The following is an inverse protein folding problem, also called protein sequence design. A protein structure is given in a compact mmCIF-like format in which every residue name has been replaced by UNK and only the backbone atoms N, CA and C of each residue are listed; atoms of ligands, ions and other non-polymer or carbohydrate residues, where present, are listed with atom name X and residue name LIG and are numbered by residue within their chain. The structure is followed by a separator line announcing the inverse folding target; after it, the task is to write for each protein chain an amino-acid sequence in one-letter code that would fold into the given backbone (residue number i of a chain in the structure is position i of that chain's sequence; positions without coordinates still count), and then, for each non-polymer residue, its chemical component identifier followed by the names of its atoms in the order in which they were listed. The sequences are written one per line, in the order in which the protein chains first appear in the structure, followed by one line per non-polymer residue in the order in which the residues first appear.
data_IF_542389254716
#
_entry.id   IF_542389254716
#
_cell.length_a   1.000
_cell.length_b   1.000
_cell.length_c   1.000
_cell.angle_alpha   90.00
_cell.angle_beta   90.00
_cell.angle_gamma   90.00
#
_symmetry.space_group_name_H-M   'P 1'
#
loop_
_entity.id
_entity.type
_entity.pdbx_description
1 polymer ?
#
# COMPACT_ATOMS: atom_id res chain seq x y z
N UNK A 1 18.77 28.81 28.41
CA UNK A 1 17.19 28.44 27.33
C UNK A 1 17.24 27.15 28.38
N UNK A 2 16.18 26.74 28.03
CA UNK A 2 15.65 25.39 28.92
C UNK A 2 16.25 24.27 27.55
N UNK A 3 16.68 23.18 27.93
CA UNK A 3 17.28 22.69 26.72
C UNK A 3 15.88 21.35 26.32
N UNK A 4 15.13 21.60 25.74
CA UNK A 4 14.09 21.20 25.25
C UNK A 4 14.29 19.54 25.22
N UNK A 5 13.73 18.34 25.71
CA UNK A 5 13.88 17.07 25.56
C UNK A 5 13.33 16.74 24.44
N UNK A 6 14.17 15.97 23.83
CA UNK A 6 13.93 15.10 22.49
C UNK A 6 13.86 13.29 22.46
N UNK A 7 12.99 12.77 21.92
CA UNK A 7 12.91 11.43 21.93
C UNK A 7 12.24 11.17 20.54
N UNK A 8 12.90 9.36 20.81
CA UNK A 8 12.39 9.13 18.94
C UNK A 8 10.90 8.49 19.42
N UNK A 9 10.07 8.33 18.24
CA UNK A 9 9.29 7.54 17.84
C UNK A 9 8.78 7.10 16.39
N UNK A 10 7.28 6.34 16.27
CA UNK A 10 6.96 5.76 15.28
C UNK A 10 5.90 7.30 15.38
N UNK A 11 5.45 7.50 13.57
CA UNK A 11 4.05 7.54 13.39
C UNK A 11 2.95 6.57 13.52
N UNK A 12 2.39 6.13 14.05
CA UNK A 12 1.17 5.72 14.03
C UNK A 12 -0.32 5.87 13.01
N UNK A 13 -0.47 7.38 13.66
CA UNK A 13 -1.64 7.57 12.38
C UNK A 13 -1.25 9.23 12.14
N UNK A 14 -2.00 9.56 11.22
CA UNK A 14 -2.37 11.00 10.37
C UNK A 14 -3.36 11.31 10.36
N UNK A 15 -3.56 12.40 11.23
CA UNK A 15 -5.05 13.13 10.96
C UNK A 15 -4.77 14.84 10.18
N UNK A 16 -4.51 14.84 9.11
CA UNK A 16 -4.41 15.88 8.32
C UNK A 16 -3.24 16.96 8.29
N UNK A 17 -3.54 17.52 10.15
CA UNK A 17 -2.41 18.40 10.55
C UNK A 17 -1.36 18.32 11.36
N UNK A 18 -1.60 16.86 12.14
CA UNK A 18 -1.27 16.21 13.20
C UNK A 18 -0.87 14.84 12.66
N UNK A 19 -0.20 14.69 13.68
CA UNK A 19 0.20 13.20 13.60
C UNK A 19 0.53 12.31 14.85
N UNK A 20 -0.03 11.12 15.54
CA UNK A 20 -0.31 10.85 16.43
C UNK A 20 1.32 9.87 16.31
N UNK A 21 2.45 9.85 17.51
CA UNK A 21 3.63 9.08 17.55
C UNK A 21 3.84 8.56 18.66
N UNK A 22 4.02 6.95 18.64
CA UNK A 22 4.16 6.11 19.71
C UNK A 22 5.43 6.16 19.68
N UNK A 23 6.23 6.58 21.07
CA UNK A 23 7.46 6.86 21.77
C UNK A 23 7.86 5.16 22.16
N UNK A 24 8.92 5.20 22.40
CA UNK A 24 9.83 3.60 22.80
C UNK A 24 9.42 2.86 24.24
N UNK A 25 8.39 4.28 24.71
CA UNK A 25 7.75 3.20 26.21
C UNK A 25 6.73 2.93 25.97
N UNK A 26 6.08 3.25 24.48
CA UNK A 26 4.73 3.21 24.10
C UNK A 26 3.56 4.12 24.64
N UNK A 27 4.46 5.45 25.01
CA UNK A 27 3.47 6.76 25.25
C UNK A 27 2.86 7.29 23.77
N UNK A 28 1.76 7.41 23.73
CA UNK A 28 1.62 8.15 22.73
C UNK A 28 1.35 9.98 22.25
N UNK A 29 1.62 10.47 21.69
CA UNK A 29 1.72 12.26 21.74
C UNK A 29 1.03 12.42 20.50
N UNK A 30 0.71 13.79 20.54
CA UNK A 30 0.10 14.42 19.69
C UNK A 30 1.19 15.31 19.05
N UNK A 31 1.57 15.13 17.54
CA UNK A 31 2.86 15.80 17.14
C UNK A 31 2.38 16.98 16.03
N UNK A 32 3.15 17.75 15.38
CA UNK A 32 3.14 19.08 15.13
C UNK A 32 4.30 18.55 13.86
N UNK A 33 4.36 18.97 12.20
CA UNK A 33 5.00 18.76 11.85
C UNK A 33 5.99 20.45 12.27
N UNK A 34 7.54 20.18 11.86
CA UNK A 34 8.41 21.68 12.19
C UNK A 34 8.56 22.18 10.55
N UNK A 35 7.33 23.69 10.55
CA UNK A 35 7.36 24.42 9.43
C UNK A 35 6.16 23.80 8.72
N UNK A 36 6.38 24.10 7.59
CA UNK A 36 5.16 23.79 6.21
C UNK A 36 5.39 22.61 5.32
N UNK A 37 6.45 22.03 5.66
CA UNK A 37 6.89 20.57 4.88
C UNK A 37 6.59 19.70 6.08
N UNK A 38 5.08 18.90 5.73
CA UNK A 38 4.78 17.95 5.72
C UNK A 38 4.88 16.65 4.83
N UNK A 39 6.25 16.00 5.45
CA UNK A 39 6.90 15.06 4.55
C UNK A 39 6.62 13.80 5.14
N UNK A 40 6.26 13.49 6.13
CA UNK A 40 5.86 12.55 6.94
C UNK A 40 4.41 11.50 6.75
N UNK A 41 4.80 10.37 6.83
CA UNK A 41 3.74 9.31 6.65
C UNK A 41 3.84 8.46 7.75
N UNK A 42 2.77 7.54 7.63
CA UNK A 42 2.89 6.18 8.96
C UNK A 42 3.82 5.41 8.52
N UNK A 43 4.07 5.11 10.04
CA UNK A 43 5.31 4.26 9.55
C UNK A 43 6.65 4.97 9.71
N UNK A 44 6.73 6.05 9.76
CA UNK A 44 7.89 7.13 9.83
C UNK A 44 8.31 7.18 11.28
N UNK A 45 9.68 6.61 11.35
CA UNK A 45 10.26 6.66 12.40
C UNK A 45 10.77 8.25 12.37
N UNK A 46 10.72 8.85 13.65
CA UNK A 46 10.73 10.73 13.91
C UNK A 46 11.60 10.73 15.04
N UNK A 47 12.27 12.20 14.90
CA UNK A 47 12.57 12.60 16.28
C UNK A 47 11.53 13.61 16.68
N UNK A 48 11.57 13.81 17.95
CA UNK A 48 10.64 14.86 18.00
C UNK A 48 10.99 15.85 19.45
N UNK A 49 11.17 17.03 19.44
CA UNK A 49 10.86 17.90 20.58
C UNK A 49 9.96 17.78 21.53
N UNK A 50 9.91 17.40 22.60
CA UNK A 50 8.75 16.84 23.64
C UNK A 50 8.12 18.62 24.51
N UNK A 51 6.37 18.67 23.81
CA UNK A 51 5.84 19.97 24.22
C UNK A 51 4.97 19.36 25.42
N UNK A 52 5.14 20.16 26.57
CA UNK A 52 4.02 19.75 27.97
C UNK A 52 4.14 18.07 28.03
N UNK A 53 3.16 17.65 28.69
CA UNK A 53 2.85 16.38 28.96
C UNK A 53 2.35 15.42 27.83
N UNK A 54 1.51 15.75 26.23
CA UNK A 54 1.05 15.25 25.90
C UNK A 54 1.16 15.63 24.16
N UNK A 55 2.05 16.52 24.11
CA UNK A 55 2.43 17.01 22.18
C UNK A 55 3.80 17.11 22.25
N UNK A 56 3.97 17.23 21.27
CA UNK A 56 4.86 17.37 20.44
C UNK A 56 5.53 17.73 18.90
N UNK A 57 6.84 17.96 19.14
CA UNK A 57 7.12 18.55 17.41
C UNK A 57 7.62 17.83 16.63
N UNK A 58 7.67 17.08 15.61
CA UNK A 58 8.70 16.25 14.66
C UNK A 58 9.62 17.65 13.68
N UNK A 59 10.73 17.52 14.40
CA UNK A 59 12.30 17.57 14.01
C UNK A 59 12.40 17.51 12.68
N UNK A 60 12.67 16.09 12.84
CA UNK A 60 13.18 15.22 12.06
C UNK A 60 12.59 13.87 11.46
N UNK A 61 12.18 13.55 10.42
CA UNK A 61 11.96 12.29 10.54
C UNK A 61 13.35 11.34 9.61
N UNK A 62 13.48 9.61 10.58
CA UNK A 62 14.67 8.96 10.20
C UNK A 62 14.44 8.87 8.98
N UNK A 63 16.03 8.17 8.32
CA UNK A 63 16.12 7.34 7.15
C UNK A 63 14.88 6.70 7.08
N UNK A 64 14.34 6.35 5.50
CA UNK A 64 13.32 5.28 5.36
C UNK A 64 13.85 3.95 4.57
N UNK A 65 13.70 3.06 4.65
CA UNK A 65 13.75 1.80 3.87
C UNK A 65 12.90 2.15 2.58
N UNK A 66 11.99 2.41 2.59
CA UNK A 66 11.25 3.06 1.29
C UNK A 66 10.01 3.98 1.77
N UNK A 67 8.78 4.39 0.82
CA UNK A 67 7.88 5.15 0.76
C UNK A 67 7.32 5.02 -0.25
N UNK A 68 5.94 4.42 0.35
CA UNK A 68 4.96 4.82 -0.79
C UNK A 68 3.93 5.62 -1.41
N UNK A 69 3.82 6.48 -1.92
CA UNK A 69 2.83 7.37 -2.46
C UNK A 69 1.45 6.44 -3.10
N UNK A 70 0.77 7.82 -2.75
CA UNK A 70 -0.71 8.09 -3.33
C UNK A 70 -0.55 9.08 -4.74
N UNK A 71 -0.98 8.96 -5.60
CA UNK A 71 -1.42 9.83 -6.11
C UNK A 71 -3.16 10.04 -7.01
N UNK A 72 -3.29 11.13 -7.18
CA UNK A 72 -4.79 11.05 -7.82
C UNK A 72 -4.80 12.41 -8.86
N UNK A 73 -5.67 12.69 -9.05
CA UNK A 73 -5.46 13.54 -10.74
C UNK A 73 -4.88 14.68 -9.90
N UNK A 74 -4.66 15.70 -8.88
CA UNK A 74 -4.59 16.41 -8.35
C UNK A 74 -3.30 16.79 -7.16
N UNK A 75 -3.46 15.83 -6.92
CA UNK A 75 -2.61 15.92 -5.82
C UNK A 75 -1.50 14.00 -5.72
N UNK A 76 -0.02 14.30 -5.60
CA UNK A 76 0.34 13.08 -4.96
C UNK A 76 0.45 13.53 -3.33
N UNK A 77 0.64 11.85 -2.45
CA UNK A 77 0.25 12.39 -1.06
C UNK A 77 1.68 11.00 -0.67
N UNK A 78 2.12 11.16 0.48
CA UNK A 78 2.96 10.28 1.14
C UNK A 78 1.94 9.39 1.55
N UNK A 79 2.09 7.97 1.94
CA UNK A 79 0.70 7.55 2.34
C UNK A 79 1.59 6.60 3.18
N UNK A 80 2.25 5.59 2.97
CA UNK A 80 3.56 4.95 4.65
C UNK A 80 4.69 4.84 4.29
N UNK A 81 4.87 4.59 5.02
CA UNK A 81 6.79 4.37 4.87
C UNK A 81 7.16 3.02 5.94
N UNK A 82 8.61 2.68 5.81
CA UNK A 82 8.78 1.18 6.05
C UNK A 82 8.24 -0.27 6.29
N UNK A 83 7.35 0.16 4.98
CA UNK A 83 6.74 -0.88 4.61
C UNK A 83 7.20 -2.36 4.16
N UNK A 84 7.18 -3.36 4.83
CA UNK A 84 8.01 -5.01 4.35
C UNK A 84 7.12 -5.52 3.28
N UNK A 85 5.72 -5.50 3.37
CA UNK A 85 4.68 -6.17 2.58
C UNK A 85 3.23 -5.46 1.92
N UNK A 86 2.74 -5.31 0.63
CA UNK A 86 1.60 -4.76 0.35
C UNK A 86 0.80 -6.01 0.33
N UNK A 87 -0.44 -5.78 1.32
CA UNK A 87 -1.63 -6.97 1.27
C UNK A 87 -2.59 -6.33 0.28
N UNK A 88 -3.08 -6.60 -0.89
CA UNK A 88 -3.74 -6.28 -1.85
C UNK A 88 -5.11 -6.74 -2.09
N UNK A 89 -6.27 -6.39 -1.00
CA UNK A 89 -7.09 -7.43 -0.68
C UNK A 89 -8.30 -6.65 -1.73
N UNK A 90 -8.27 -7.98 -3.08
CA UNK A 90 -9.50 -8.41 -3.53
C UNK A 90 -10.77 -9.48 -3.33
N UNK A 91 -11.84 -9.17 -3.85
CA UNK A 91 -12.89 -9.98 -3.38
C UNK A 91 -12.81 -10.84 -4.79
N UNK A 92 -13.80 -12.11 -4.02
CA UNK A 92 -14.93 -12.57 -5.06
C UNK A 92 -15.85 -11.80 -5.63
N UNK A 93 -16.76 -11.22 -4.55
CA UNK A 93 -17.75 -9.95 -4.94
C UNK A 93 -17.54 -9.16 -4.00
N UNK A 94 -17.45 -7.38 -4.38
CA UNK A 94 -17.38 -7.01 -5.98
C UNK A 94 -16.09 -7.47 -7.05
N UNK A 95 -16.12 -8.01 -7.72
CA UNK A 95 -15.39 -8.63 -8.92
C UNK A 95 -13.91 -7.86 -9.10
N UNK A 96 -13.03 -9.09 -8.76
CA UNK A 96 -11.79 -8.15 -8.95
C UNK A 96 -11.32 -7.22 -10.41
N UNK A 97 -10.78 -5.66 -10.18
CA UNK A 97 -10.07 -5.04 -10.71
C UNK A 97 -8.83 -5.38 -11.21
N UNK A 98 -8.64 -6.25 -12.31
CA UNK A 98 -7.52 -6.11 -12.93
C UNK A 98 -6.55 -5.20 -13.12
N UNK A 99 -6.97 -4.25 -13.22
CA UNK A 99 -6.49 -2.62 -13.99
C UNK A 99 -5.94 -2.12 -12.07
N UNK A 100 -6.62 -1.97 -10.86
CA UNK A 100 -5.61 -1.79 -9.71
C UNK A 100 -4.91 -2.22 -9.05
N UNK A 101 -5.55 -3.85 -9.16
CA UNK A 101 -4.27 -4.99 -8.75
C UNK A 101 -3.24 -5.03 -9.29
N UNK A 102 -3.15 -4.80 -10.87
CA UNK A 102 -1.93 -4.42 -11.41
C UNK A 102 -1.38 -3.21 -10.98
N UNK A 103 -1.94 -2.00 -11.04
CA UNK A 103 -1.39 -0.89 -10.80
C UNK A 103 -0.55 -0.71 -8.96
N UNK A 104 -0.91 -1.81 -8.47
CA UNK A 104 -0.63 -1.91 -6.48
C UNK A 104 0.29 -3.14 -6.83
N UNK A 105 0.51 -3.53 -7.94
CA UNK A 105 2.13 -4.61 -8.12
C UNK A 105 2.77 -3.25 -8.52
N UNK A 106 2.99 -2.71 -9.46
CA UNK A 106 4.01 -1.83 -10.13
C UNK A 106 4.60 -0.46 -8.65
N UNK A 107 3.05 -0.48 -7.67
CA UNK A 107 4.08 0.41 -6.91
C UNK A 107 4.73 -0.15 -5.77
N UNK A 108 4.09 -1.09 -5.33
CA UNK A 108 4.50 -1.90 -4.14
C UNK A 108 6.56 -2.17 -5.03
N UNK A 109 6.02 -2.96 -5.70
CA UNK A 109 8.16 -3.67 -6.77
C UNK A 109 8.64 -1.82 -7.13
N UNK A 110 8.33 -0.92 -7.73
CA UNK A 110 8.68 0.61 -7.72
C UNK A 110 9.21 0.91 -6.08
N UNK A 111 8.79 0.87 -4.84
CA UNK A 111 8.96 0.77 -3.70
C UNK A 111 9.70 0.15 -3.09
N UNK A 112 10.38 -1.10 -3.57
CA UNK A 112 10.82 -2.64 -3.08
C UNK A 112 10.15 -3.18 -2.15
N UNK A 113 8.91 -3.28 -2.52
CA UNK A 113 8.02 -3.54 -1.53
C UNK A 113 7.15 -5.33 -1.86
N UNK A 114 7.01 -6.37 -1.08
CA UNK A 114 6.75 -7.37 -1.22
C UNK A 114 5.55 -7.73 -1.47
N UNK A 115 4.65 -7.92 -2.71
CA UNK A 115 3.18 -7.73 -2.60
C UNK A 115 2.63 -9.12 -2.33
N UNK A 116 1.62 -9.54 -1.81
CA UNK A 116 0.87 -10.57 -1.29
C UNK A 116 -1.22 -10.10 -1.82
N UNK A 117 -1.41 -10.98 -2.78
CA UNK A 117 -2.43 -10.77 -3.29
C UNK A 117 -3.24 -11.86 -2.03
N UNK A 118 -4.26 -11.07 -1.67
CA UNK A 118 -5.42 -11.88 -0.85
C UNK A 118 -6.90 -11.52 -1.45
N UNK A 119 -7.29 -13.31 -2.27
CA UNK A 119 -8.60 -12.99 -2.63
C UNK A 119 -9.68 -13.19 -1.32
N UNK A 120 -10.32 -12.80 -0.88
CA UNK A 120 -11.71 -12.69 -0.04
C UNK A 120 -12.63 -12.81 -0.54
N UNK A 121 -13.76 -13.73 0.87
CA UNK A 121 -15.13 -13.65 0.24
C UNK A 121 -15.16 -14.93 -0.30
N UNK A 122 -14.04 -16.14 -0.51
CA UNK A 122 -14.38 -17.40 -0.98
C UNK A 122 -15.44 -18.52 -0.83
N UNK A 123 -16.17 -17.81 0.20
CA UNK A 123 -17.64 -18.50 0.39
C UNK A 123 -18.92 -17.94 -0.42
N UNK A 124 -18.54 -17.24 -1.30
CA UNK A 124 -19.05 -16.86 -2.42
C UNK A 124 -18.64 -17.97 -3.54
N UNK A 125 -19.15 -19.07 -3.59
CA UNK A 125 -18.66 -19.98 -4.39
C UNK A 125 -19.32 -19.81 -5.93
N UNK A 126 -20.16 -19.35 -6.47
CA UNK A 126 -20.68 -19.46 -7.62
C UNK A 126 -19.88 -18.22 -8.82
N UNK A 127 -18.80 -17.45 -8.48
CA UNK A 127 -18.17 -16.67 -8.85
C UNK A 127 -16.39 -16.85 -8.53
N UNK A 128 -16.82 -17.92 -7.36
CA UNK A 128 -15.00 -18.06 -7.57
C UNK A 128 -14.21 -18.37 -8.53
N UNK A 129 -14.69 -19.16 -9.57
CA UNK A 129 -13.45 -19.89 -10.63
C UNK A 129 -13.54 -18.46 -11.50
N UNK A 130 -14.27 -17.60 -11.34
CA UNK A 130 -13.90 -15.97 -12.42
C UNK A 130 -13.19 -15.45 -11.59
N UNK A 131 -12.87 -15.13 -10.62
CA UNK A 131 -12.16 -14.63 -9.84
C UNK A 131 -11.13 -15.22 -9.76
N UNK A 132 -10.39 -16.30 -9.90
CA UNK A 132 -9.08 -17.03 -9.85
C UNK A 132 -8.84 -16.96 -11.06
N UNK A 133 -9.64 -17.09 -12.52
CA UNK A 133 -9.27 -16.74 -13.44
C UNK A 133 -8.67 -15.09 -13.58
N UNK A 134 -9.15 -14.47 -13.26
CA UNK A 134 -8.76 -13.32 -13.17
C UNK A 134 -7.44 -13.03 -12.50
N UNK A 135 -7.19 -13.51 -11.46
CA UNK A 135 -6.18 -13.86 -10.80
C UNK A 135 -4.73 -14.34 -11.26
N UNK A 136 -5.00 -15.26 -12.18
CA UNK A 136 -4.48 -15.97 -12.42
C UNK A 136 -2.89 -15.68 -13.44
N UNK A 137 -3.03 -14.55 -14.11
CA UNK A 137 -2.11 -13.59 -14.72
C UNK A 137 -0.73 -13.08 -13.72
N UNK A 138 -1.40 -12.56 -12.89
CA UNK A 138 -0.72 -12.22 -11.61
C UNK A 138 0.31 -13.39 -10.73
N UNK A 139 -0.28 -14.43 -10.56
CA UNK A 139 0.20 -15.41 -9.97
C UNK A 139 1.00 -16.35 -10.90
N UNK A 140 1.25 -16.31 -12.14
CA UNK A 140 2.08 -16.38 -12.81
C UNK A 140 3.23 -15.56 -13.42
N UNK A 141 3.54 -14.61 -12.51
CA UNK A 141 4.12 -13.23 -12.39
C UNK A 141 4.77 -13.74 -10.96
N UNK A 142 4.54 -14.85 -10.00
CA UNK A 142 5.18 -15.13 -9.24
C UNK A 142 4.35 -14.35 -7.33
N UNK A 143 3.60 -13.68 -8.05
CA UNK A 143 2.81 -12.96 -6.86
C UNK A 143 2.10 -14.01 -6.08
N UNK A 144 2.32 -14.35 -4.90
CA UNK A 144 1.82 -14.98 -3.85
C UNK A 144 0.03 -14.55 -4.13
N UNK A 145 -0.77 -15.63 -4.08
CA UNK A 145 -2.12 -15.28 -3.76
C UNK A 145 -2.86 -16.12 -2.80
N UNK A 146 -3.40 -16.09 -1.79
CA UNK A 146 -3.84 -16.06 -0.33
C UNK A 146 -5.05 -16.24 -0.54
N UNK A 147 -6.14 -17.20 -0.44
CA UNK A 147 -7.61 -17.42 -0.58
C UNK A 147 -8.25 -17.80 0.54
N UNK A 148 -8.92 -16.94 1.53
CA UNK A 148 -9.78 -17.31 2.19
C UNK A 148 -11.04 -16.24 2.49
N UNK A 149 -11.81 -16.78 3.19
CA UNK A 149 -12.97 -15.89 4.08
C UNK A 149 -12.82 -15.17 5.47
N UNK A 150 -12.47 -13.85 5.34
CA UNK A 150 -12.75 -13.22 6.50
C UNK A 150 -13.58 -12.92 7.87
N UNK A 151 -15.03 -13.47 7.16
CA UNK A 151 -15.47 -14.33 8.16
C UNK A 151 -15.47 -15.84 8.38
N UNK A 152 -14.43 -16.30 8.49
CA UNK A 152 -13.78 -17.16 8.87
C UNK A 152 -12.49 -16.77 9.76
N UNK A 153 -12.35 -16.69 11.23
CA UNK A 153 -11.32 -16.15 11.84
C UNK A 153 -10.03 -17.14 12.37
N UNK A 154 -10.88 -18.71 11.82
CA UNK A 154 -9.52 -19.92 11.95
C UNK A 154 -8.09 -19.63 10.95
N UNK A 155 -9.42 -19.25 9.43
CA UNK A 155 -8.41 -19.24 8.11
C UNK A 155 -7.50 -18.08 8.58
N UNK A 156 -8.06 -17.18 8.95
CA UNK A 156 -7.22 -15.80 8.59
C UNK A 156 -5.92 -15.77 9.70
N UNK A 157 -6.14 -16.21 11.17
CA UNK A 157 -5.72 -16.48 11.80
C UNK A 157 -4.20 -17.75 11.11
N UNK A 158 -4.79 -18.52 10.89
CA UNK A 158 -3.73 -19.81 10.47
C UNK A 158 -3.24 -19.61 9.27
N UNK A 159 -3.46 -18.84 8.44
CA UNK A 159 -2.85 -18.73 6.45
C UNK A 159 -2.32 -17.43 6.89
N UNK A 160 -3.39 -16.29 7.58
CA UNK A 160 -2.60 -14.54 7.01
C UNK A 160 -1.73 -14.35 7.95
N UNK A 161 -1.99 -14.87 9.18
CA UNK A 161 -1.06 -14.25 10.45
C UNK A 161 0.50 -14.48 10.58
N UNK A 162 0.82 -16.07 10.27
CA UNK A 162 2.24 -16.35 10.06
C UNK A 162 3.07 -15.44 8.68
N UNK A 163 2.62 -14.92 8.04
CA UNK A 163 3.06 -14.39 7.10
C UNK A 163 3.42 -12.68 7.31
N UNK A 164 2.60 -12.01 8.72
CA UNK A 164 2.72 -11.12 8.64
C UNK A 164 3.87 -10.74 9.96
N UNK A 165 4.19 -12.27 10.69
CA UNK A 165 4.97 -11.77 11.74
C UNK A 165 6.37 -11.17 11.31
N UNK A 166 6.40 -10.33 12.46
CA UNK A 166 8.22 -9.56 12.04
C UNK A 166 8.10 -8.64 11.29
N UNK A 167 6.52 -8.07 10.51
CA UNK A 167 6.87 -7.23 9.66
C UNK A 167 5.81 -5.91 9.71
N UNK A 168 6.28 -5.05 9.12
CA UNK A 168 4.71 -3.88 8.32
C UNK A 168 4.53 -4.28 7.31
N UNK A 169 3.11 -4.38 7.17
CA UNK A 169 2.21 -4.54 5.94
C UNK A 169 1.30 -4.03 6.08
N UNK A 170 1.20 -3.28 4.58
CA UNK A 170 0.30 -2.19 4.47
C UNK A 170 -1.25 -2.97 3.87
N UNK A 171 -2.22 -3.12 4.18
CA UNK A 171 -3.78 -3.02 3.62
C UNK A 171 -4.28 -2.29 2.81
N UNK A 172 -4.53 -3.19 1.62
CA UNK A 172 -4.58 -2.18 0.56
C UNK A 172 -5.76 -3.08 -0.38
N UNK A 173 -6.14 -1.93 -0.80
CA UNK A 173 -7.95 -2.51 -1.56
C UNK A 173 -8.94 -1.56 -1.62
N UNK A 174 -10.14 -1.78 -2.75
CA UNK A 174 -10.92 -0.93 -2.74
C UNK A 174 -11.99 -1.11 -1.89
N UNK A 175 -13.05 0.00 -1.72
CA UNK A 175 -14.20 -0.61 -0.51
C UNK A 175 -14.62 -2.35 -0.88
N UNK A 176 -15.40 -2.41 0.25
CA UNK A 176 -16.03 -3.15 -0.03
C UNK A 176 -15.67 -4.66 -0.09
N UNK A 177 -14.19 -4.44 0.00
CA UNK A 177 -13.17 -5.87 -0.58
C UNK A 177 -13.28 -6.82 0.85
N UNK A 178 -13.13 -6.11 2.10
CA UNK A 178 -13.29 -7.28 3.48
C UNK A 178 -11.69 -6.55 4.58
N UNK A 179 -11.17 -5.33 3.93
CA UNK A 179 -10.39 -5.03 4.49
C UNK A 179 -10.65 -4.72 5.75
N UNK A 180 -11.65 -4.13 6.88
CA UNK A 180 -12.37 -4.34 8.16
C UNK A 180 -12.22 -5.33 9.00
N UNK A 181 -13.03 -6.12 8.33
CA UNK A 181 -13.10 -7.74 8.86
C UNK A 181 -12.01 -8.59 8.71
N UNK A 182 -10.98 -8.56 8.10
CA UNK A 182 -9.03 -9.03 8.12
C UNK A 182 -8.91 -7.93 9.25
N UNK A 183 -8.88 -6.90 9.22
CA UNK A 183 -8.70 -6.00 10.26
C UNK A 183 -8.70 -6.34 11.69
N UNK A 184 -10.11 -6.53 11.35
CA UNK A 184 -11.15 -6.78 12.90
C UNK A 184 -10.73 -8.45 13.70
N UNK A 185 -10.21 -9.30 12.93
CA UNK A 185 -9.90 -10.59 12.54
C UNK A 185 -8.39 -10.89 13.24
N UNK A 186 -7.53 -10.16 12.44
CA UNK A 186 -6.55 -9.89 13.07
C UNK A 186 -5.40 -8.80 14.31
N UNK A 187 -6.30 -8.14 14.77
CA UNK A 187 -6.34 -6.87 16.08
C UNK A 187 -7.68 -6.47 16.40
N UNK A 188 -8.28 -7.36 17.21
CA UNK A 188 -9.56 -6.55 17.61
C UNK A 188 -9.54 -6.30 18.82
N UNK A 189 -8.81 -5.92 19.74
CA UNK A 189 -8.53 -5.16 20.84
C UNK A 189 -8.27 -3.57 19.89
N UNK A 190 -7.55 -3.87 18.90
CA UNK A 190 -6.89 -2.31 18.44
C UNK A 190 -8.68 -1.28 17.82
N UNK A 191 -8.95 -2.41 17.24
CA UNK A 191 -10.33 -1.31 17.21
C UNK A 191 -11.41 -0.92 17.79
N UNK A 192 -11.91 -1.83 18.64
CA UNK A 192 -12.08 -1.47 20.20
C UNK A 192 -11.87 -0.12 20.87
N UNK A 193 -10.23 -0.21 21.19
CA UNK A 193 -9.70 1.26 21.28
C UNK A 193 -10.36 2.82 19.92
N UNK A 194 -9.87 2.00 19.00
CA UNK A 194 -10.64 2.83 18.15
C UNK A 194 -11.62 3.57 18.21
N UNK A 195 -12.74 2.97 17.97
CA UNK A 195 -14.01 3.08 18.20
C UNK A 195 -14.57 4.00 19.22
N UNK A 196 -13.89 3.56 20.66
CA UNK A 196 -13.85 4.56 21.67
C UNK A 196 -13.59 6.14 21.69
N UNK A 197 -12.39 6.18 21.38
CA UNK A 197 -11.56 7.42 21.19
C UNK A 197 -12.62 8.61 19.76
N UNK A 198 -13.13 7.35 18.81
CA UNK A 198 -13.63 8.29 17.78
C UNK A 198 -15.19 8.66 18.15
N UNK A 199 -15.52 7.74 18.95
CA UNK A 199 -17.16 8.59 19.86
C UNK A 199 -16.98 9.56 20.34
N UNK A 200 -15.94 9.91 21.06
CA UNK A 200 -15.59 11.05 21.88
C UNK A 200 -15.48 12.49 21.07
N UNK A 201 -14.90 12.09 19.91
CA UNK A 201 -15.03 13.38 18.95
C UNK A 201 -16.05 13.23 17.17
N UNK A 202 -16.93 13.16 17.55
CA UNK A 202 -17.85 13.56 16.96
C UNK A 202 -17.75 13.26 15.33
N UNK A 203 -18.17 11.93 15.17
CA UNK A 203 -18.42 11.70 14.04
C UNK A 203 -19.60 10.47 13.18
N UNK A 204 -20.56 10.19 13.11
CA UNK A 204 -21.00 9.32 12.44
C UNK A 204 -20.49 8.97 10.83
N UNK A 205 -19.96 8.29 10.62
CA UNK A 205 -19.83 7.67 9.32
C UNK A 205 -18.84 6.30 9.10
N UNK A 206 -19.06 5.17 9.22
CA UNK A 206 -18.38 3.57 9.48
C UNK A 206 -17.14 4.21 7.52
N UNK A 207 -16.67 5.05 7.61
CA UNK A 207 -15.36 4.77 6.23
C UNK A 207 -14.11 5.52 6.76
N UNK A 208 -13.45 4.65 6.81
CA UNK A 208 -11.80 4.89 7.60
C UNK A 208 -11.08 5.94 6.25
N UNK A 209 -11.39 6.93 7.49
CA UNK A 209 -10.70 8.19 6.51
C UNK A 209 -9.23 8.67 6.49
N UNK A 210 -8.43 8.15 7.55
CA UNK A 210 -7.03 8.55 8.06
C UNK A 210 -6.55 7.05 8.20
N UNK A 211 -4.91 7.60 7.52
CA UNK A 211 -4.13 5.92 7.48
C UNK A 211 -3.53 5.51 9.01
N UNK A 212 -3.57 4.64 9.34
CA UNK A 212 -3.47 4.29 11.08
C UNK A 212 -2.86 2.64 10.79
N UNK A 213 -1.84 2.75 11.90
CA UNK A 213 -1.27 1.66 11.96
C UNK A 213 -1.15 0.66 13.21
N UNK A 214 -1.57 -0.46 13.77
CA UNK A 214 -1.85 -1.36 14.47
C UNK A 214 -0.59 -2.61 14.68
N UNK A 215 -0.84 -2.71 15.96
CA UNK A 215 -0.01 -3.70 16.36
C UNK A 215 -0.54 -4.97 16.47
N UNK A 216 -0.03 -5.75 15.81
CA UNK A 216 -0.99 -7.29 16.04
C UNK A 216 -0.19 -8.31 17.45
N UNK A 217 -1.51 -8.82 17.62
CA UNK A 217 -1.28 -9.41 19.24
C UNK A 217 0.36 -10.15 19.42
N UNK A 218 0.94 -10.11 20.48
CA UNK A 218 2.01 -10.93 21.30
C UNK A 218 3.54 -10.06 20.33
N UNK A 219 3.13 -8.90 19.73
CA UNK A 219 4.65 -8.08 19.29
C UNK A 219 4.78 -8.82 17.75
N UNK A 220 3.37 -9.77 17.28
CA UNK A 220 3.80 -10.31 15.80
C UNK A 220 3.64 -9.78 15.01
N UNK A 221 3.38 -8.39 14.75
CA UNK A 221 4.09 -7.89 13.46
C UNK A 221 2.75 -6.42 13.41
N UNK A 222 2.87 -5.73 12.70
CA UNK A 222 2.47 -4.62 12.33
C UNK A 222 1.54 -4.58 11.27
N UNK A 223 0.38 -3.96 11.32
CA UNK A 223 -0.85 -3.53 10.25
C UNK A 223 -0.80 -2.03 9.61
N UNK A 224 -0.52 -1.59 8.44
CA UNK A 224 -1.21 -0.27 8.52
C UNK A 224 -2.23 -0.05 7.17
N UNK A 225 -3.51 0.38 7.55
CA UNK A 225 -4.99 0.34 7.53
C UNK A 225 -4.97 1.45 6.96
N UNK A 226 -5.49 1.39 5.43
CA UNK A 226 -5.58 2.69 4.49
C UNK A 226 -7.24 3.27 4.14
N UNK A 227 -7.36 4.14 4.05
CA UNK A 227 -8.73 4.42 3.11
C UNK A 227 -8.67 3.40 1.61
N UNK A 228 -9.72 2.99 1.58
CA UNK A 228 -10.46 1.99 0.32
C UNK A 228 -10.27 3.06 -0.61
N UNK A 229 -9.20 2.29 -2.07
CA UNK A 229 -9.21 3.32 -3.40
C UNK A 229 -10.06 2.65 -4.17
N UNK A 230 -10.60 4.43 -4.47
CA UNK A 230 -11.63 4.36 -6.03
C UNK A 230 -10.33 3.86 -7.40
N UNK A 231 -9.13 4.80 -6.90
CA UNK A 231 -8.00 4.38 -8.13
C UNK A 231 -6.56 4.62 -7.56
N UNK A 232 -5.49 4.13 -8.28
CA UNK A 232 -4.34 4.50 -7.52
C UNK A 232 -3.62 5.11 -9.07
N UNK A 233 -3.20 6.31 -8.82
CA UNK A 233 -2.61 6.88 -9.88
C UNK A 233 -1.04 6.92 -9.32
N UNK A 234 -0.08 6.75 -10.27
CA UNK A 234 1.08 6.18 -10.39
C UNK A 234 1.88 7.27 -10.92
N UNK A 235 1.17 8.78 -10.59
CA UNK A 235 2.15 9.79 -11.37
C UNK A 235 3.51 10.68 -10.93
N UNK A 236 3.52 9.18 -9.99
CA UNK A 236 5.24 10.06 -9.35
C UNK A 236 6.14 9.03 -10.03
N UNK A 237 6.05 8.50 -10.23
CA UNK A 237 7.16 7.21 -10.91
C UNK A 237 7.25 7.97 -12.35
N UNK A 238 8.73 7.66 -12.41
CA UNK A 238 9.77 7.71 -13.60
C UNK A 238 9.33 6.73 -14.36
N UNK A 239 9.24 6.40 -16.03
CA UNK A 239 9.14 5.45 -16.72
C UNK A 239 9.70 4.73 -16.69
N UNK A 240 11.72 4.10 -15.93
CA UNK A 240 11.96 3.82 -15.66
C UNK A 240 11.56 2.85 -14.27
N UNK A 241 10.91 3.35 -13.46
CA UNK A 241 10.08 2.41 -12.07
C UNK A 241 8.93 1.99 -12.73
N UNK A 242 8.22 2.47 -13.81
CA UNK A 242 7.13 2.04 -13.85
C UNK A 242 7.85 0.92 -14.92
N UNK A 243 8.74 0.58 -15.24
CA UNK A 243 9.31 -0.37 -16.58
C UNK A 243 9.68 -1.64 -15.32
N UNK A 244 10.18 -1.45 -14.22
CA UNK A 244 10.39 -2.40 -13.10
C UNK A 244 9.38 -2.56 -12.60
N UNK A 245 7.79 -1.97 -12.71
CA UNK A 245 7.12 -2.52 -11.94
C UNK A 245 6.10 -3.97 -13.09
N UNK A 246 7.18 -3.86 -13.77
CA UNK A 246 6.22 -5.36 -15.03
C UNK A 246 8.22 -6.11 -15.07
N UNK A 247 8.16 -7.41 -14.30
CA UNK A 247 8.67 -7.89 -14.63
C UNK A 247 9.34 -8.79 -15.34
N UNK A 248 7.64 -8.78 -16.20
CA UNK A 248 7.70 -9.89 -17.12
C UNK A 248 8.56 -8.99 -18.59
N UNK A 249 8.69 -7.83 -18.26
CA UNK A 249 10.17 -7.25 -19.68
C UNK A 249 11.53 -7.57 -19.49
N UNK A 250 11.59 -7.85 -17.86
CA UNK A 250 12.86 -8.13 -18.20
C UNK A 250 13.58 -8.95 -18.64
N UNK A 251 13.25 -10.13 -19.40
CA UNK A 251 14.28 -10.80 -20.51
C UNK A 251 14.07 -10.16 -21.76
N UNK A 252 12.83 -9.56 -22.08
CA UNK A 252 12.59 -9.18 -23.11
C UNK A 252 13.65 -8.08 -23.88
N UNK A 253 13.81 -7.10 -22.63
CA UNK A 253 14.31 -5.52 -22.65
C UNK A 253 15.70 -5.67 -23.32
N UNK A 254 16.53 -6.46 -22.92
CA UNK A 254 17.66 -7.01 -23.45
C UNK A 254 17.76 -7.07 -25.33
N UNK A 255 16.60 -7.40 -25.82
CA UNK A 255 16.52 -7.37 -27.52
C UNK A 255 16.26 -6.65 -28.12
N UNK A 256 15.62 -4.99 -27.20
CA UNK A 256 15.33 -4.17 -28.00
C UNK A 256 16.81 -3.62 -28.89
N UNK A 257 16.32 -2.98 -29.72
CA UNK A 257 16.94 -2.53 -31.05
C UNK A 257 17.83 -0.99 -30.66
N UNK A 258 17.03 0.14 -29.56
CA UNK A 258 17.36 1.02 -29.04
C UNK A 258 17.23 1.16 -27.40
N UNK A 259 18.17 1.72 -26.89
CA UNK A 259 18.56 1.74 -25.10
C UNK A 259 17.10 2.50 -25.00
N UNK A 260 16.85 3.50 -25.53
CA UNK A 260 15.54 4.26 -25.08
C UNK A 260 14.29 4.24 -25.25
N UNK A 261 13.85 2.72 -25.61
CA UNK A 261 12.90 1.91 -26.49
C UNK A 261 11.65 2.31 -24.88
N UNK A 262 10.45 2.63 -25.64
CA UNK A 262 9.51 2.93 -24.40
C UNK A 262 8.43 1.76 -24.55
N UNK A 263 9.14 0.93 -25.34
CA UNK A 263 7.95 -0.53 -25.28
C UNK A 263 6.91 -0.40 -26.00
N UNK A 264 6.45 0.90 -26.92
CA UNK A 264 5.23 1.13 -26.91
C UNK A 264 4.54 0.85 -28.92
N UNK A 265 5.73 1.09 -29.67
CA UNK A 265 5.46 1.09 -31.12
C UNK A 265 7.16 1.03 -31.48
N UNK A 266 8.16 1.13 -31.22
CA UNK A 266 9.28 1.38 -31.51
C UNK A 266 9.57 -0.15 -32.58
N UNK A 267 10.04 0.22 -33.50
CA UNK A 267 10.62 -0.92 -34.80
C UNK A 267 11.87 -1.54 -33.47
N UNK A 268 12.00 -3.23 -33.95
CA UNK A 268 12.57 -4.10 -33.03
C UNK A 268 12.70 -3.92 -31.69
N UNK A 269 11.18 -3.51 -30.93
CA UNK A 269 11.32 -3.71 -29.40
C UNK A 269 11.09 -5.21 -29.01
N UNK A 270 11.89 -5.52 -28.90
CA UNK A 270 11.48 -7.28 -27.77
C UNK A 270 10.84 -7.45 -27.12
N UNK A 271 9.99 -6.47 -26.56
CA UNK A 271 9.07 -6.31 -25.33
C UNK A 271 7.42 -6.70 -26.36
N UNK A 272 7.57 -6.05 -27.48
CA UNK A 272 6.42 -5.81 -28.22
C UNK A 272 6.77 -7.73 -29.48
N UNK A 273 8.01 -8.07 -29.41
CA UNK A 273 7.58 -9.11 -29.73
C UNK A 273 7.71 -9.99 -28.65
N UNK A 274 7.98 -10.40 -27.31
CA UNK A 274 7.48 -11.33 -26.30
C UNK A 274 5.84 -11.13 -26.33
N UNK A 275 5.24 -10.01 -26.36
CA UNK A 275 4.11 -9.90 -26.81
C UNK A 275 3.26 -10.32 -28.19
N UNK A 276 3.98 -10.48 -29.21
CA UNK A 276 3.47 -11.16 -30.00
C UNK A 276 3.39 -12.85 -30.50
N UNK A 277 4.53 -13.10 -29.09
CA UNK A 277 4.76 -14.65 -28.59
C UNK A 277 3.54 -15.59 -27.96
N UNK A 278 3.08 -14.39 -27.42
CA UNK A 278 2.13 -14.44 -25.99
C UNK A 278 3.17 -14.61 -24.48
N UNK A 279 4.02 -14.04 -24.71
CA UNK A 279 5.01 -14.51 -23.51
C UNK A 279 4.53 -13.12 -22.29
N UNK A 280 4.12 -12.10 -23.00
CA UNK A 280 3.78 -11.57 -22.21
C UNK A 280 2.01 -10.61 -22.57
N UNK A 281 1.22 -10.72 -21.57
CA UNK A 281 0.02 -10.61 -21.90
C UNK A 281 -0.71 -9.10 -22.28
N UNK A 282 -1.41 -9.24 -23.50
CA UNK A 282 -1.78 -7.81 -23.73
C UNK A 282 -2.18 -6.69 -22.84
N UNK A 283 -3.38 -7.76 -21.79
CA UNK A 283 -3.68 -7.00 -20.69
C UNK A 283 -2.62 -6.26 -19.53
N UNK A 284 -1.81 -6.56 -19.51
CA UNK A 284 -0.54 -5.91 -18.94
C UNK A 284 0.27 -4.87 -19.32
N UNK A 285 0.43 -5.45 -20.62
CA UNK A 285 1.71 -4.36 -21.64
C UNK A 285 0.37 -3.18 -21.82
N UNK A 286 -1.01 -3.28 -21.96
CA UNK A 286 -2.14 -2.63 -21.84
C UNK A 286 -2.16 -1.68 -21.23
N UNK A 287 -1.50 -2.35 -19.91
CA UNK A 287 -1.32 -0.98 -18.73
C UNK A 287 -0.65 -0.55 -18.23
N UNK A 288 0.58 -1.20 -18.80
CA UNK A 288 1.67 -0.21 -19.15
C UNK A 288 1.76 0.81 -20.00
N UNK A 289 0.81 0.94 -21.11
CA UNK A 289 1.10 1.69 -22.00
C UNK A 289 0.35 2.96 -21.50
N UNK A 290 -1.30 2.98 -20.53
CA UNK A 290 -1.89 3.52 -19.55
C UNK A 290 -0.95 3.98 -18.62
N UNK A 291 -0.45 3.74 -17.82
CA UNK A 291 0.33 4.51 -16.52
C UNK A 291 1.06 5.67 -17.04
N UNK A 292 1.84 4.40 -18.25
CA UNK A 292 2.99 5.59 -19.03
C UNK A 292 2.22 7.13 -20.00
N UNK A 293 1.26 6.75 -20.50
CA UNK A 293 0.86 7.77 -20.90
C UNK A 293 -0.19 8.86 -19.94
N UNK A 294 -0.56 8.54 -19.00
CA UNK A 294 -0.61 9.34 -17.60
C UNK A 294 0.17 10.16 -17.15
N UNK A 295 1.43 9.18 -16.89
CA UNK A 295 2.67 10.37 -16.71
C UNK A 295 3.18 11.23 -17.52
N UNK A 296 2.75 10.60 -18.69
CA UNK A 296 3.47 11.95 -19.87
C UNK A 296 2.93 13.09 -20.22
N UNK A 297 1.41 13.08 -20.10
CA UNK A 297 0.36 14.06 -19.84
C UNK A 297 0.22 14.82 -18.50
N UNK A 298 0.67 14.82 -17.39
CA UNK A 298 1.55 15.75 -16.38
C UNK A 298 2.70 16.14 -16.35
N UNK A 299 3.79 15.79 -17.38
CA UNK A 299 4.87 16.59 -17.95
C UNK A 299 4.51 17.76 -18.61
N UNK A 300 3.36 17.52 -18.97
CA UNK A 300 2.84 18.79 -20.29
C UNK A 300 2.38 20.34 -19.62
N UNK A 301 2.01 20.29 -18.12
CA UNK A 301 1.20 21.01 -17.63
C UNK A 301 2.22 21.46 -16.18
#
# INVERSE_FOLDING_TARGET
MAETATAQGRIIAAHGRHYTVELENGELRKCFPKGKKAGAAVGDFVEISLQGATEGVIDRILERRNLLYRSDEMRTKQFAANVDQLLIVVAVEPAVSEDLTGRALVAARSADIEPLIILNKIDITNKLSIARARLASFAALGVRVLEFSALNLDQVQTLLLPLLKGRTSLLLGQSGMGKSTILNALAPQALAYTQEHSQALDAGKHTTTSTRLYHLPENSGDIIDSPGFQAFGLNHLSATDIEHGFPEFKDAIPYCRFYNCTHRHEPGCGVLAALKRGEISPERHGLYRRILAENEAKVRY
#
